data_IF_389433137795
#
_entry.id   IF_389433137795
#
_cell.length_a   1.000
_cell.length_b   1.000
_cell.length_c   1.000
_cell.angle_alpha   90.00
_cell.angle_beta   90.00
_cell.angle_gamma   90.00
#
_symmetry.space_group_name_H-M   'P 1'
#
loop_
_entity.id
_entity.type
_entity.pdbx_description
1 polymer ?
#
# COMPACT_ATOMS: atom_id res chain seq x y z
N UNK A 1 -17.74 0.30 -11.12
CA UNK A 1 -17.21 1.36 -10.91
C UNK A 1 -15.87 0.85 -10.69
N UNK A 2 -14.59 2.03 -10.64
CA UNK A 2 -13.21 1.51 -10.42
C UNK A 2 -12.80 0.79 -8.96
N UNK A 3 -11.88 0.25 -8.77
CA UNK A 3 -11.43 -0.13 -7.62
C UNK A 3 -10.52 1.22 -7.09
N UNK A 4 -10.64 1.15 -6.03
CA UNK A 4 -9.32 2.74 -5.28
C UNK A 4 -8.26 1.52 -4.58
N UNK A 5 -7.49 2.54 -4.70
CA UNK A 5 -5.77 1.81 -4.20
C UNK A 5 -5.23 3.00 -3.35
N UNK A 6 -4.69 2.98 -2.02
CA UNK A 6 -3.99 3.67 -1.37
C UNK A 6 -2.46 3.33 -1.63
N UNK A 7 -2.06 4.41 -1.94
CA UNK A 7 -0.18 4.48 -2.23
C UNK A 7 0.49 5.27 -0.79
N UNK A 8 1.14 4.16 -0.33
CA UNK A 8 1.99 4.45 0.93
C UNK A 8 2.99 4.65 1.03
N UNK A 9 3.39 6.41 0.93
CA UNK A 9 5.48 6.04 0.36
C UNK A 9 5.66 7.26 0.70
N UNK A 10 6.97 7.21 1.78
CA UNK A 10 7.56 8.91 1.97
C UNK A 10 8.01 9.80 0.80
N UNK A 11 8.18 8.89 0.19
CA UNK A 11 8.94 9.92 -1.04
C UNK A 11 7.94 10.11 -2.29
N UNK A 12 7.98 11.23 -2.82
CA UNK A 12 6.58 11.68 -3.63
C UNK A 12 7.22 11.30 -5.15
N UNK A 13 8.05 11.08 -5.53
CA UNK A 13 8.33 10.68 -6.70
C UNK A 13 7.81 9.29 -6.85
N UNK A 14 8.06 8.60 -6.11
CA UNK A 14 7.69 6.87 -5.83
C UNK A 14 6.10 7.34 -5.97
N UNK A 15 5.73 7.89 -5.30
CA UNK A 15 3.76 8.33 -5.22
C UNK A 15 3.63 8.55 -6.52
N UNK A 16 4.30 9.70 -6.87
CA UNK A 16 3.44 10.26 -8.35
C UNK A 16 3.87 9.20 -9.79
N UNK A 17 5.29 7.98 -9.48
CA UNK A 17 5.22 7.26 -10.24
C UNK A 17 3.91 6.06 -10.34
N UNK A 18 3.79 5.66 -8.89
CA UNK A 18 2.86 4.72 -8.70
C UNK A 18 1.60 4.91 -8.91
N UNK A 19 0.91 6.35 -8.71
CA UNK A 19 -0.51 6.52 -8.74
C UNK A 19 -0.57 7.01 -10.26
N UNK A 20 -0.04 7.47 -10.96
CA UNK A 20 0.02 7.48 -12.60
C UNK A 20 -0.13 6.34 -12.75
N UNK A 21 0.46 5.73 -13.00
CA UNK A 21 0.47 3.86 -13.50
C UNK A 21 -0.54 2.87 -12.98
N UNK A 22 -1.17 3.44 -11.90
CA UNK A 22 -2.39 2.92 -11.65
C UNK A 22 -3.56 3.59 -12.10
N UNK A 23 -3.35 4.53 -12.01
CA UNK A 23 -4.44 5.33 -12.86
C UNK A 23 -4.59 5.15 -14.48
N UNK A 24 -3.67 5.12 -15.08
CA UNK A 24 -3.22 4.53 -16.17
C UNK A 24 -4.28 3.04 -16.55
N UNK A 25 -3.83 2.51 -15.11
CA UNK A 25 -4.17 0.82 -15.55
C UNK A 25 -5.37 0.64 -15.14
N UNK A 26 -6.62 1.74 -15.03
CA UNK A 26 -8.25 1.60 -14.34
C UNK A 26 -8.33 1.87 -13.28
N UNK A 27 -7.13 2.21 -12.40
CA UNK A 27 -7.82 2.21 -10.54
C UNK A 27 -8.20 3.48 -10.30
N UNK A 28 -8.86 3.97 -9.35
CA UNK A 28 -8.79 5.61 -8.33
C UNK A 28 -7.76 5.14 -7.64
N UNK A 29 -7.07 6.29 -7.06
CA UNK A 29 -6.18 6.46 -6.32
C UNK A 29 -5.93 7.54 -5.15
N UNK A 30 -5.55 7.14 -3.82
CA UNK A 30 -5.06 7.90 -3.22
C UNK A 30 -3.83 7.42 -2.28
N UNK A 31 -3.31 8.93 -1.69
CA UNK A 31 -1.64 8.59 -0.94
C UNK A 31 -1.75 8.81 0.25
N UNK A 32 -0.70 8.58 0.86
CA UNK A 32 -0.24 9.35 2.27
C UNK A 32 1.17 9.48 2.73
N UNK A 33 1.43 10.09 3.16
CA UNK A 33 3.42 10.33 2.98
C UNK A 33 3.91 9.62 4.41
N UNK A 34 2.77 9.16 5.11
CA UNK A 34 3.22 8.67 6.24
C UNK A 34 2.50 7.61 6.90
N UNK A 35 2.90 6.92 8.00
CA UNK A 35 1.96 5.83 8.42
C UNK A 35 0.68 6.48 9.06
N UNK A 36 1.05 7.56 10.08
CA UNK A 36 -0.39 8.65 10.37
C UNK A 36 -1.16 9.26 9.61
N UNK A 37 -1.16 9.26 8.27
CA UNK A 37 -1.20 9.86 7.50
C UNK A 37 -2.13 9.14 6.50
N UNK A 38 -1.57 7.83 5.90
CA UNK A 38 -2.10 6.86 5.52
C UNK A 38 -3.89 6.06 6.89
N UNK A 39 -3.72 6.01 7.78
CA UNK A 39 -4.70 5.44 8.82
C UNK A 39 -5.89 6.70 8.57
N UNK A 40 -5.60 8.11 8.70
CA UNK A 40 -6.22 8.71 8.76
C UNK A 40 -6.96 8.67 7.17
N UNK A 41 -6.51 8.45 5.88
CA UNK A 41 -6.93 8.50 4.30
C UNK A 41 -7.47 6.69 4.66
N UNK A 42 -6.78 6.21 4.88
CA UNK A 42 -7.71 4.88 4.80
C UNK A 42 -9.02 4.65 5.72
N UNK A 43 -9.46 5.42 6.59
CA UNK A 43 -10.68 5.66 7.41
C UNK A 43 -11.50 6.19 6.24
N UNK A 44 -10.89 7.27 5.75
CA UNK A 44 -12.04 8.68 5.12
C UNK A 44 -12.37 7.72 3.81
N UNK A 45 -11.21 7.42 2.92
CA UNK A 45 -11.09 6.88 1.38
C UNK A 45 -11.74 5.22 1.24
N UNK A 46 -11.79 4.70 2.58
CA UNK A 46 -12.00 3.21 2.49
C UNK A 46 -11.37 2.67 1.04
N UNK A 47 -10.13 2.89 0.79
CA UNK A 47 -10.11 1.50 -0.45
C UNK A 47 -9.97 0.35 -0.16
N UNK A 48 -9.88 -0.51 -1.54
CA UNK A 48 -9.98 -1.72 -1.79
C UNK A 48 -8.55 -2.30 -1.53
N UNK A 49 -7.62 -1.71 -1.50
CA UNK A 49 -6.39 -1.83 -1.57
C UNK A 49 -5.32 -1.09 -0.97
N UNK A 50 -4.26 -1.74 -0.31
CA UNK A 50 -3.48 -0.70 0.17
C UNK A 50 -1.65 -1.16 -0.44
N UNK A 51 -0.78 -0.38 -0.85
CA UNK A 51 0.80 -0.59 -1.15
C UNK A 51 1.41 0.07 -0.11
N UNK A 52 2.00 -0.68 0.46
CA UNK A 52 2.63 0.07 1.58
C UNK A 52 4.20 -0.10 1.62
N UNK A 53 4.80 1.05 1.71
CA UNK A 53 6.16 0.94 1.93
C UNK A 53 6.43 0.90 3.16
N UNK A 54 7.80 0.09 3.54
CA UNK A 54 8.41 0.13 4.87
C UNK A 54 9.46 0.42 5.10
N UNK A 55 9.94 1.09 4.24
CA UNK A 55 11.23 2.32 4.33
C UNK A 55 10.57 3.55 5.06
N UNK A 56 10.04 3.74 5.59
CA UNK A 56 9.70 5.24 6.35
C UNK A 56 10.26 5.19 7.42
N UNK A 57 10.47 6.67 7.92
CA UNK A 57 11.08 7.29 9.10
C UNK A 57 10.31 6.91 10.39
N UNK A 58 10.54 6.74 11.12
CA UNK A 58 9.95 5.72 12.68
C UNK A 58 9.16 4.68 13.12
N UNK A 59 9.28 3.95 11.95
CA UNK A 59 8.67 3.10 11.82
C UNK A 59 7.18 2.80 11.22
N UNK A 60 6.49 3.84 10.74
CA UNK A 60 5.32 4.56 10.67
C UNK A 60 4.66 3.53 9.69
N UNK A 61 5.26 3.39 8.76
CA UNK A 61 4.74 2.03 7.84
C UNK A 61 3.84 0.56 8.82
N UNK A 62 4.89 0.13 9.86
CA UNK A 62 4.69 -1.42 10.45
C UNK A 62 3.44 -0.54 11.52
N UNK A 63 3.53 0.61 12.33
CA UNK A 63 2.49 0.81 12.86
C UNK A 63 1.22 1.13 12.51
N UNK A 64 1.27 2.04 11.43
CA UNK A 64 0.23 2.07 10.32
C UNK A 64 -0.08 0.49 10.44
N UNK A 65 0.17 -0.29 9.80
CA UNK A 65 -0.58 -2.13 9.73
C UNK A 65 -1.01 -2.36 11.26
N UNK A 66 -0.04 -2.64 11.94
CA UNK A 66 -0.49 -2.44 13.34
C UNK A 66 -2.17 -2.11 13.43
N UNK A 67 -1.94 -0.86 13.45
CA UNK A 67 -2.99 -0.27 14.02
C UNK A 67 -4.13 -0.51 12.97
N UNK A 68 -4.03 -0.93 11.63
CA UNK A 68 -5.01 -1.23 10.17
C UNK A 68 -5.69 -3.04 11.34
N UNK A 69 -4.58 -3.70 11.53
CA UNK A 69 -5.20 -5.18 11.51
C UNK A 69 -5.87 -4.80 13.16
N UNK A 70 -6.32 -4.04 14.17
CA UNK A 70 -6.69 -3.68 14.94
C UNK A 70 -8.28 -3.04 14.91
N UNK A 71 -8.32 -2.57 13.81
CA UNK A 71 -9.84 -2.05 13.39
C UNK A 71 -10.62 -3.25 13.24
N UNK A 72 -11.86 -3.17 13.46
CA UNK A 72 -12.77 -4.32 12.76
C UNK A 72 -13.34 -4.01 10.96
N UNK A 73 -13.48 -2.65 10.86
CA UNK A 73 -13.87 -2.21 9.60
C UNK A 73 -12.44 -2.37 8.41
N UNK A 74 -11.62 -2.42 8.83
CA UNK A 74 -10.25 -2.18 7.61
C UNK A 74 -8.97 -2.93 8.13
N UNK A 75 -8.93 -4.53 9.00
CA UNK A 75 -8.55 -5.26 9.39
C UNK A 75 -8.31 -6.65 7.73
N UNK A 76 -9.66 -6.13 6.95
CA UNK A 76 -9.66 -6.97 6.00
C UNK A 76 -9.38 -6.85 4.63
N UNK A 77 -8.60 -5.52 4.31
CA UNK A 77 -7.48 -4.91 3.54
C UNK A 77 -6.97 -5.40 3.09
N UNK A 78 -6.79 -5.37 1.86
CA UNK A 78 -5.46 -6.42 1.53
C UNK A 78 -4.33 -5.41 1.17
N UNK A 79 -3.48 -5.78 1.82
CA UNK A 79 -1.46 -4.77 1.66
C UNK A 79 -0.59 -5.67 0.96
N UNK A 80 -0.41 -5.18 -0.43
CA UNK A 80 1.16 -5.47 -1.05
C UNK A 80 1.78 -4.45 -0.29
N UNK A 81 3.08 -5.23 0.45
CA UNK A 81 4.57 -5.04 1.09
C UNK A 81 5.00 -4.31 -0.26
N UNK A 82 5.97 -3.16 -0.28
CA UNK A 82 6.86 -2.53 -1.38
C UNK A 82 8.16 -2.50 -0.12
N UNK A 83 9.31 -3.30 -0.42
CA UNK A 83 10.56 -2.76 0.32
C UNK A 83 11.55 -2.74 -0.36
N UNK A 84 13.00 -2.04 -0.09
CA UNK A 84 14.26 -1.97 -1.05
C UNK A 84 15.04 -2.78 0.39
N UNK A 85 14.91 -2.70 1.43
CA UNK A 85 15.57 -3.46 2.60
C UNK A 85 15.43 -5.52 2.55
N UNK A 86 16.03 -6.13 2.75
CA UNK A 86 15.66 -7.67 2.73
C UNK A 86 14.86 -8.12 3.43
N UNK A 87 14.46 -8.84 4.33
CA UNK A 87 13.87 -9.06 5.31
C UNK A 87 12.39 -8.44 5.97
N UNK A 88 12.64 -6.98 5.66
CA UNK A 88 12.02 -6.12 6.36
C UNK A 88 10.15 -6.41 6.36
N UNK A 89 9.73 -7.14 4.95
CA UNK A 89 8.22 -7.24 5.49
C UNK A 89 7.78 -8.54 6.32
N UNK A 90 8.69 -8.77 7.58
CA UNK A 90 8.75 -10.03 8.32
C UNK A 90 7.67 -8.94 9.35
N UNK A 91 7.64 -7.19 9.09
CA UNK A 91 7.14 -6.70 10.63
C UNK A 91 5.71 -6.57 10.18
N UNK A 92 4.88 -6.98 8.95
CA UNK A 92 4.42 -6.83 8.32
C UNK A 92 3.09 -8.37 8.58
N UNK A 93 2.38 -9.17 9.70
CA UNK A 93 2.34 -10.78 9.45
C UNK A 93 1.53 -11.07 8.43
N UNK A 94 0.53 -10.46 7.68
CA UNK A 94 0.25 -11.10 6.73
C UNK A 94 -0.38 -10.21 5.17
N UNK A 95 0.75 -9.82 4.38
CA UNK A 95 0.45 -9.31 3.19
C UNK A 95 0.24 -10.37 2.45
N UNK A 96 -0.54 -9.90 1.34
CA UNK A 96 -0.88 -10.81 0.27
C UNK A 96 0.23 -10.72 -0.61
N UNK A 97 1.09 -9.64 -0.62
CA UNK A 97 2.66 -10.36 -1.72
C UNK A 97 3.39 -8.69 -0.97
N UNK A 98 4.42 -9.65 -1.19
CA UNK A 98 5.67 -8.60 -1.24
C UNK A 98 6.40 -8.22 -2.31
N UNK A 99 7.08 -7.21 -2.93
CA UNK A 99 7.98 -6.99 -3.58
C UNK A 99 8.82 -6.13 -3.27
N UNK A 100 10.29 -6.04 -3.62
CA UNK A 100 11.20 -5.31 -3.61
C UNK A 100 11.50 -4.32 -4.60
N UNK A 101 12.49 -2.93 -4.29
CA UNK A 101 12.71 -2.02 -4.98
C UNK A 101 13.70 -2.78 -5.61
N UNK A 102 14.05 -2.52 -7.14
CA UNK A 102 12.71 -1.38 -8.25
C UNK A 102 11.91 -2.20 -8.50
N UNK A 103 10.61 -2.04 -8.17
CA UNK A 103 9.40 -2.55 -8.74
C UNK A 103 9.00 -3.22 -9.90
N UNK A 104 8.48 -4.04 -10.10
CA UNK A 104 8.21 -4.63 -11.35
C UNK A 104 6.89 -4.63 -11.54
N UNK A 105 6.45 -3.41 -12.25
CA UNK A 105 5.47 -2.62 -12.63
C UNK A 105 4.20 -3.85 -12.86
N UNK A 106 4.82 -4.72 -13.75
CA UNK A 106 3.17 -5.59 -14.67
C UNK A 106 3.30 -7.23 -13.54
N UNK A 107 3.93 -7.26 -12.76
CA UNK A 107 4.34 -8.16 -11.39
C UNK A 107 2.92 -7.58 -10.48
N UNK A 108 3.27 -5.96 -10.53
CA UNK A 108 2.56 -5.45 -9.33
C UNK A 108 1.40 -5.23 -9.98
N UNK A 109 1.03 -5.11 -11.21
CA UNK A 109 -0.58 -5.00 -12.02
C UNK A 109 -1.42 -6.27 -11.73
N UNK A 110 -1.03 -7.43 -11.86
CA UNK A 110 -1.28 -8.71 -12.05
C UNK A 110 -1.50 -9.22 -10.68
N UNK A 111 -0.72 -8.82 -9.57
CA UNK A 111 -0.90 -9.26 -8.34
C UNK A 111 -2.61 -8.55 -7.90
N UNK A 112 -2.46 -6.99 -7.93
CA UNK A 112 -3.63 -6.02 -7.80
C UNK A 112 -4.98 -7.05 -8.45
N UNK A 113 -4.69 -7.11 -9.72
CA UNK A 113 -5.61 -7.51 -10.46
C UNK A 113 -6.31 -9.03 -9.89
N UNK A 114 -5.85 -9.72 -9.77
CA UNK A 114 -5.86 -11.12 -8.94
C UNK A 114 -6.39 -10.82 -7.61
N UNK A 115 -6.06 -9.84 -6.84
CA UNK A 115 -6.73 -9.70 -5.91
C UNK A 115 -8.17 -9.05 -5.91
N UNK A 116 -8.41 -7.80 -6.27
CA UNK A 116 -9.58 -7.14 -6.49
C UNK A 116 -9.73 -6.74 -7.67
N UNK A 117 -9.86 -7.77 -8.63
CA UNK A 117 -9.66 -7.14 -10.13
C UNK A 117 -9.43 -5.63 -10.50
#
# INVERSE_FOLDING_TARGET
MAKKILVVDDEPHVVKYLTTFLQDSGYETCSAANGEEAFVVLKQEKPDLVTLDLQMPNETGTRFYRNMTKDKELKDTPVIVISGIPGRHLAVSKPIAVFEKPIDRDALLATIRQTIG
#
